data_IF_245668707192
#
_entry.id   IF_245668707192
#
_cell.length_a   1.000
_cell.length_b   1.000
_cell.length_c   1.000
_cell.angle_alpha   90.00
_cell.angle_beta   90.00
_cell.angle_gamma   90.00
#
_symmetry.space_group_name_H-M   'P 1'
#
loop_
_entity.id
_entity.type
_entity.pdbx_description
1 polymer ?
#
# COMPACT_ATOMS: atom_id res chain seq x y z
N UNK A 1 14.77 -36.56 -7.89
CA UNK A 1 13.54 -36.06 -8.16
C UNK A 1 13.38 -36.26 -9.37
N UNK A 2 12.16 -36.56 -9.75
CA UNK A 2 11.92 -36.89 -11.44
C UNK A 2 11.80 -35.13 -11.92
N UNK A 3 12.78 -35.05 -13.03
CA UNK A 3 12.51 -33.73 -13.91
C UNK A 3 11.70 -33.67 -14.51
N UNK A 4 10.13 -33.95 -13.74
CA UNK A 4 9.01 -34.26 -14.59
C UNK A 4 8.53 -33.06 -15.70
N UNK A 5 8.86 -32.91 -17.38
CA UNK A 5 8.36 -31.87 -17.77
C UNK A 5 6.56 -31.03 -18.11
N UNK A 6 5.82 -32.23 -17.44
CA UNK A 6 4.14 -31.91 -17.83
C UNK A 6 3.73 -33.33 -16.56
N UNK A 7 2.42 -32.81 -16.29
CA UNK A 7 1.65 -33.67 -15.56
C UNK A 7 0.23 -33.34 -16.43
N UNK A 8 -0.62 -34.12 -16.48
CA UNK A 8 -2.20 -34.32 -16.86
C UNK A 8 -2.63 -33.97 -15.39
N UNK A 9 -3.32 -32.57 -15.21
CA UNK A 9 -4.41 -32.39 -14.22
C UNK A 9 -6.01 -33.06 -15.10
N UNK A 10 -6.47 -34.14 -14.33
CA UNK A 10 -7.57 -34.74 -15.12
C UNK A 10 -8.64 -34.91 -13.77
N UNK A 11 -9.92 -34.54 -14.23
CA UNK A 11 -10.85 -34.91 -13.41
C UNK A 11 -12.01 -35.38 -13.93
N UNK A 12 -12.68 -36.14 -13.43
CA UNK A 12 -14.05 -36.55 -13.78
C UNK A 12 -15.60 -36.79 -12.96
N UNK A 13 -16.49 -36.36 -13.26
CA UNK A 13 -17.77 -36.67 -12.53
C UNK A 13 -18.59 -37.74 -12.55
N UNK A 14 -19.37 -38.32 -11.67
CA UNK A 14 -19.76 -39.86 -11.99
C UNK A 14 -21.04 -39.52 -13.02
N UNK A 15 -21.48 -38.38 -13.67
CA UNK A 15 -21.97 -37.56 -15.03
C UNK A 15 -21.79 -38.33 -15.77
N UNK A 16 -20.73 -38.71 -15.90
CA UNK A 16 -19.70 -39.36 -17.37
C UNK A 16 -19.03 -37.82 -18.04
N UNK A 17 -19.28 -36.54 -17.18
CA UNK A 17 -18.27 -35.66 -17.82
C UNK A 17 -16.74 -35.94 -17.16
N UNK A 18 -15.63 -35.21 -18.31
CA UNK A 18 -14.40 -35.41 -18.04
C UNK A 18 -13.66 -34.21 -18.42
N UNK A 19 -12.80 -33.86 -17.59
CA UNK A 19 -11.66 -32.76 -17.98
C UNK A 19 -10.31 -33.40 -17.72
N UNK A 20 -9.66 -32.92 -18.77
CA UNK A 20 -8.02 -32.81 -18.99
C UNK A 20 -7.26 -31.83 -19.74
N UNK A 21 -6.48 -31.72 -18.88
CA UNK A 21 -5.85 -30.19 -19.07
C UNK A 21 -3.95 -31.23 -19.30
N UNK A 22 -3.48 -30.70 -19.82
CA UNK A 22 -1.95 -31.09 -19.78
C UNK A 22 -0.79 -29.57 -19.04
N UNK A 23 -0.90 -29.82 -17.69
CA UNK A 23 -0.52 -28.93 -17.08
C UNK A 23 1.42 -28.82 -17.11
N UNK A 24 1.97 -27.90 -18.07
CA UNK A 24 3.18 -28.01 -18.01
C UNK A 24 4.65 -27.26 -17.35
N UNK A 25 6.16 -27.37 -17.14
CA UNK A 25 6.57 -26.97 -16.03
C UNK A 25 6.90 -25.40 -16.79
N UNK A 26 6.16 -24.45 -16.40
CA UNK A 26 6.56 -22.89 -16.53
C UNK A 26 7.54 -22.68 -15.57
N UNK A 27 8.45 -21.89 -16.05
CA UNK A 27 9.81 -21.26 -15.63
C UNK A 27 9.49 -19.98 -14.48
N UNK A 28 8.13 -19.35 -14.57
CA UNK A 28 7.94 -18.55 -13.93
C UNK A 28 7.36 -18.58 -12.76
N UNK A 29 6.29 -19.84 -12.89
CA UNK A 29 5.93 -20.36 -11.61
C UNK A 29 7.15 -21.70 -11.03
N UNK A 30 7.97 -21.87 -11.72
CA UNK A 30 9.39 -22.35 -10.97
C UNK A 30 10.09 -21.33 -9.94
N UNK A 31 10.13 -20.60 -11.10
CA UNK A 31 11.06 -19.36 -9.96
C UNK A 31 10.47 -18.72 -8.50
N UNK A 32 8.37 -19.08 -8.68
CA UNK A 32 7.83 -18.46 -7.48
C UNK A 32 8.22 -19.61 -6.68
N UNK A 33 8.07 -21.22 -6.98
CA UNK A 33 7.45 -21.94 -6.32
C UNK A 33 8.99 -21.99 -5.13
N UNK A 34 10.07 -22.05 -6.12
CA UNK A 34 11.26 -22.08 -4.94
C UNK A 34 11.94 -20.76 -4.43
N UNK A 35 11.13 -19.42 -4.42
CA UNK A 35 10.86 -18.88 -3.49
C UNK A 35 9.97 -18.70 -2.16
N UNK A 36 8.97 -19.30 -2.76
CA UNK A 36 7.87 -19.86 -1.35
C UNK A 36 8.78 -20.82 -0.66
N UNK A 37 9.27 -22.08 -1.24
CA UNK A 37 9.70 -23.12 -0.64
C UNK A 37 10.36 -22.98 0.54
N UNK A 38 11.25 -22.30 0.70
CA UNK A 38 11.66 -21.68 1.64
C UNK A 38 10.74 -21.51 3.47
N UNK A 39 10.02 -20.67 3.05
CA UNK A 39 9.06 -20.40 3.74
C UNK A 39 8.18 -21.67 4.15
N UNK A 40 7.92 -22.44 3.09
CA UNK A 40 6.94 -23.94 3.63
C UNK A 40 7.55 -24.48 4.23
N UNK A 41 9.28 -25.04 4.47
CA UNK A 41 9.84 -25.77 4.92
C UNK A 41 9.72 -25.12 6.35
N UNK A 42 9.94 -23.98 6.16
CA UNK A 42 10.12 -23.19 7.97
C UNK A 42 8.66 -23.28 8.74
N UNK A 43 7.17 -23.35 8.03
CA UNK A 43 6.26 -23.85 8.57
C UNK A 43 6.18 -24.94 8.38
N UNK A 44 6.56 -26.02 7.72
CA UNK A 44 6.20 -27.48 7.95
C UNK A 44 7.00 -27.91 9.43
N UNK A 45 8.41 -27.47 9.68
CA UNK A 45 8.94 -27.88 10.52
C UNK A 45 8.43 -27.14 11.80
N UNK A 46 8.26 -25.98 11.66
CA UNK A 46 8.23 -25.20 12.95
C UNK A 46 6.72 -24.63 13.56
N UNK A 47 5.58 -25.14 12.46
CA UNK A 47 3.93 -24.94 12.93
C UNK A 47 3.22 -26.33 12.78
N UNK A 48 3.81 -27.16 11.58
CA UNK A 48 2.91 -28.19 11.24
C UNK A 48 3.03 -29.39 11.81
N UNK A 49 4.51 -29.62 11.85
CA UNK A 49 5.50 -30.60 12.41
C UNK A 49 5.00 -31.22 14.04
N UNK A 50 5.15 -30.04 14.68
CA UNK A 50 4.92 -30.68 15.79
C UNK A 50 3.64 -30.68 16.08
N UNK A 51 2.61 -29.98 15.39
CA UNK A 51 1.15 -30.09 16.15
C UNK A 51 0.73 -31.73 15.50
N UNK A 52 1.47 -32.46 14.22
CA UNK A 52 1.15 -33.70 13.92
C UNK A 52 1.85 -34.51 15.27
N UNK A 53 3.08 -34.39 15.50
CA UNK A 53 3.62 -34.87 16.37
C UNK A 53 3.23 -35.30 17.89
N UNK A 54 2.91 -33.53 18.14
CA UNK A 54 2.43 -34.03 19.74
C UNK A 54 0.85 -34.08 19.75
N UNK A 55 0.42 -34.78 18.79
CA UNK A 55 -1.31 -34.83 19.22
C UNK A 55 -2.19 -33.91 19.66
N UNK A 56 -1.59 -33.06 19.89
CA UNK A 56 -2.59 -32.01 20.69
C UNK A 56 -4.13 -31.71 20.36
N UNK A 57 -4.31 -32.20 19.32
CA UNK A 57 -5.91 -31.69 18.90
C UNK A 57 -6.70 -33.26 19.58
N UNK A 58 -6.29 -34.43 19.17
CA UNK A 58 -6.90 -35.01 20.09
C UNK A 58 -6.78 -35.21 21.47
N UNK A 59 -6.21 -34.38 22.20
CA UNK A 59 -5.78 -34.10 23.89
C UNK A 59 -6.66 -32.66 24.10
N UNK A 60 -7.33 -32.40 22.82
CA UNK A 60 -7.91 -30.60 22.41
C UNK A 60 -7.82 -29.77 23.34
N UNK A 61 -6.36 -29.55 23.14
CA UNK A 61 -4.93 -28.84 23.53
C UNK A 61 -5.30 -27.46 22.34
N UNK A 62 -5.05 -26.20 22.73
CA UNK A 62 -4.89 -24.85 21.80
C UNK A 62 -3.13 -25.73 21.22
N UNK A 63 -3.44 -25.25 19.43
CA UNK A 63 -2.55 -25.35 18.63
C UNK A 63 -1.33 -24.66 19.47
N UNK A 64 0.36 -24.97 19.52
CA UNK A 64 1.38 -24.42 19.93
C UNK A 64 1.66 -23.29 18.99
N UNK A 65 2.11 -21.77 19.08
CA UNK A 65 2.48 -21.04 18.62
C UNK A 65 3.67 -20.35 18.74
N UNK A 66 4.36 -20.48 17.54
CA UNK A 66 5.69 -20.03 17.54
C UNK A 66 6.47 -19.33 18.02
N UNK A 67 7.62 -19.02 18.40
CA UNK A 67 8.01 -17.48 19.17
C UNK A 67 7.63 -16.45 18.19
N UNK A 68 8.36 -17.09 16.79
CA UNK A 68 8.33 -15.64 16.06
C UNK A 68 6.88 -15.21 15.32
N UNK A 69 5.96 -16.07 15.52
CA UNK A 69 4.62 -15.68 15.56
C UNK A 69 4.04 -14.94 16.82
N UNK A 70 4.10 -15.33 17.68
CA UNK A 70 3.82 -14.33 18.64
C UNK A 70 4.31 -13.44 19.02
N UNK A 71 5.47 -13.34 18.44
CA UNK A 71 6.81 -11.76 18.18
C UNK A 71 5.59 -10.66 16.88
N UNK A 72 5.89 -11.80 15.74
CA UNK A 72 4.71 -10.51 14.57
C UNK A 72 3.33 -10.33 15.38
N UNK A 73 2.68 -11.08 16.17
CA UNK A 73 1.43 -10.60 16.82
C UNK A 73 1.81 -9.66 17.74
N UNK A 74 2.61 -9.65 18.18
CA UNK A 74 2.56 -8.51 19.24
C UNK A 74 3.85 -6.92 18.25
N UNK A 75 4.20 -7.19 17.41
CA UNK A 75 4.70 -5.96 16.57
C UNK A 75 3.08 -5.44 16.13
N UNK A 76 1.80 -6.08 15.50
CA UNK A 76 0.99 -6.16 14.93
C UNK A 76 0.18 -5.33 15.50
N UNK A 77 0.10 -5.55 16.95
CA UNK A 77 -0.71 -4.87 18.15
C UNK A 77 -0.58 -3.79 18.14
N UNK A 78 1.00 -3.69 18.54
CA UNK A 78 2.11 -2.43 18.43
C UNK A 78 1.70 -1.21 17.96
N UNK A 79 1.89 -1.65 16.24
CA UNK A 79 1.40 -0.39 14.96
C UNK A 79 0.28 -0.29 15.32
N UNK A 80 -1.30 -1.06 15.42
CA UNK A 80 -2.69 -0.63 15.37
C UNK A 80 -2.27 0.71 16.51
N UNK A 81 -1.91 -0.29 18.18
CA UNK A 81 -2.00 0.92 19.29
C UNK A 81 -1.53 1.77 18.74
N UNK A 82 -0.07 2.44 17.99
CA UNK A 82 0.73 3.18 17.46
C UNK A 82 -0.74 4.58 16.50
N UNK A 83 -1.05 3.45 15.69
CA UNK A 83 -1.68 4.36 14.65
C UNK A 83 -3.04 5.11 15.42
N UNK A 84 -3.91 4.23 16.44
CA UNK A 84 -4.88 4.68 17.32
C UNK A 84 -4.62 6.02 18.04
N UNK A 85 -3.52 6.16 18.57
CA UNK A 85 -2.97 7.05 19.52
C UNK A 85 -2.72 8.41 18.64
N UNK A 86 -1.88 8.28 17.43
CA UNK A 86 -1.84 9.24 16.76
C UNK A 86 -3.35 9.47 16.44
N UNK A 87 -3.93 9.03 16.07
CA UNK A 87 -5.38 9.41 15.24
C UNK A 87 -6.13 10.08 16.61
N UNK A 88 -5.81 9.83 17.48
CA UNK A 88 -6.51 10.22 18.29
C UNK A 88 -5.98 11.88 19.15
N UNK A 89 -4.62 11.49 18.90
CA UNK A 89 -3.69 13.09 18.83
C UNK A 89 -4.10 14.15 18.32
N UNK A 90 -4.37 13.62 16.82
CA UNK A 90 -5.34 14.61 15.90
C UNK A 90 -6.30 15.21 15.93
N UNK A 91 -7.12 14.72 16.49
CA UNK A 91 -8.52 14.91 16.70
C UNK A 91 -8.76 15.78 17.81
N UNK A 92 -7.77 15.81 18.83
CA UNK A 92 -7.32 16.22 20.27
C UNK A 92 -7.06 18.01 19.46
N UNK A 93 -6.05 18.10 18.55
CA UNK A 93 -5.04 18.95 18.56
C UNK A 93 -6.08 19.61 17.34
N UNK A 94 -7.35 18.68 16.64
CA UNK A 94 -7.93 19.38 16.15
C UNK A 94 -9.51 20.06 17.17
N UNK A 95 -9.78 19.35 18.02
CA UNK A 95 -10.38 20.27 19.01
C UNK A 95 -9.86 21.20 19.65
N UNK A 96 -8.78 20.83 20.46
CA UNK A 96 -8.05 22.23 20.98
C UNK A 96 -7.92 23.36 20.24
N UNK A 97 -7.66 23.11 18.90
CA UNK A 97 -7.32 24.55 18.12
C UNK A 97 -9.58 25.37 17.29
N UNK A 98 -10.65 24.14 17.55
CA UNK A 98 -11.22 24.85 17.49
C UNK A 98 -11.76 25.92 18.77
N UNK A 99 -11.32 25.18 20.11
CA UNK A 99 -12.18 25.58 21.11
C UNK A 99 -11.45 27.07 20.98
N UNK A 100 -10.05 27.38 21.01
CA UNK A 100 -9.31 28.19 21.02
C UNK A 100 -9.89 29.30 19.84
N UNK A 101 -10.50 29.16 18.45
CA UNK A 101 -10.74 30.15 17.88
C UNK A 101 -12.19 30.33 18.17
N UNK A 102 -12.88 29.61 18.70
CA UNK A 102 -14.38 30.14 19.54
C UNK A 102 -14.23 30.87 20.33
N UNK A 103 -12.46 31.19 21.13
CA UNK A 103 -12.59 32.17 22.13
C UNK A 103 -11.86 32.99 21.84
N UNK A 104 -11.55 33.37 20.43
CA UNK A 104 -11.02 34.50 20.10
C UNK A 104 -12.06 35.37 19.54
N UNK A 105 -12.20 36.81 20.27
CA UNK A 105 -13.03 37.58 19.69
C UNK A 105 -12.72 38.15 18.44
N UNK A 106 -13.42 38.68 17.10
CA UNK A 106 -13.06 38.94 16.25
C UNK A 106 -12.47 39.94 16.06
N UNK A 107 -11.31 40.55 15.26
CA UNK A 107 -10.40 41.47 15.29
C UNK A 107 -11.26 42.83 15.29
N UNK A 108 -11.56 43.72 15.93
CA UNK A 108 -11.81 45.00 15.81
C UNK A 108 -11.86 45.70 14.87
N UNK A 109 -12.54 45.58 13.71
CA UNK A 109 -12.60 46.54 12.67
C UNK A 109 -12.23 48.14 12.81
N UNK A 110 -11.08 48.49 13.15
CA UNK A 110 -10.92 49.94 13.57
C UNK A 110 -11.96 50.43 12.43
N UNK A 111 -12.89 51.18 12.05
CA UNK A 111 -13.58 52.22 11.56
C UNK A 111 -12.10 53.22 11.79
N UNK A 112 -11.76 53.71 10.67
CA UNK A 112 -11.14 54.89 10.24
C UNK A 112 -12.02 55.58 9.90
N UNK A 113 -12.01 56.74 10.71
CA UNK A 113 -13.16 57.89 10.54
C UNK A 113 -12.21 58.73 9.17
N UNK A 114 -13.03 59.28 8.46
CA UNK A 114 -12.51 60.17 7.08
C UNK A 114 -11.72 61.27 7.19
N UNK A 115 -10.60 61.16 6.98
CA UNK A 115 -10.24 62.78 5.98
C UNK A 115 -8.70 62.79 6.78
N UNK A 116 -7.44 62.31 5.65
CA UNK A 116 -6.66 62.84 5.46
C UNK A 116 -6.24 62.21 4.13
N UNK A 117 -6.16 63.21 2.95
CA UNK A 117 -5.49 63.20 1.36
C UNK A 117 -3.99 62.56 1.57
N UNK A 118 -3.88 61.64 1.10
CA UNK A 118 -2.37 61.52 0.60
C UNK A 118 -1.53 62.31 0.11
N UNK A 119 -0.83 62.96 0.06
CA UNK A 119 0.47 63.75 -0.65
C UNK A 119 0.80 62.93 -1.87
N UNK A 120 1.03 63.09 -3.21
CA UNK A 120 1.36 62.89 -4.53
C UNK A 120 2.95 62.85 -4.05
N UNK A 121 3.40 61.72 -4.26
CA UNK A 121 4.96 61.40 -3.93
C UNK A 121 5.06 60.57 -5.60
N UNK A 122 5.82 61.70 -6.34
CA UNK A 122 6.00 61.26 -7.70
C UNK A 122 6.40 59.67 -8.31
N UNK A 123 6.25 59.64 -9.29
CA UNK A 123 6.77 58.21 -10.02
C UNK A 123 8.22 58.44 -10.30
N UNK A 124 9.17 57.54 -10.02
CA UNK A 124 10.16 57.32 -10.74
C UNK A 124 10.37 55.96 -11.31
N UNK A 125 10.65 55.84 -12.76
CA UNK A 125 10.77 54.90 -13.56
C UNK A 125 11.75 54.58 -13.78
N UNK A 126 12.24 53.16 -13.35
CA UNK A 126 13.41 52.55 -13.85
C UNK A 126 14.10 50.93 -13.54
N UNK A 127 12.70 50.38 -14.86
CA UNK A 127 12.74 48.63 -16.10
C UNK A 127 13.51 48.33 -15.13
N UNK A 128 12.33 47.06 -14.97
CA UNK A 128 13.05 45.61 -15.48
C UNK A 128 12.42 44.58 -15.87
N UNK A 129 12.60 44.13 -17.30
CA UNK A 129 12.22 43.41 -18.10
C UNK A 129 11.32 41.86 -17.84
N UNK A 130 10.20 41.48 -18.63
CA UNK A 130 9.24 40.62 -18.60
C UNK A 130 10.05 38.94 -18.82
N UNK A 131 8.94 38.68 -18.08
CA UNK A 131 9.36 36.88 -17.60
C UNK A 131 9.45 36.37 -18.76
N UNK A 132 10.48 34.94 -19.28
CA UNK A 132 10.87 34.66 -20.25
C UNK A 132 9.36 33.18 -20.25
N UNK A 133 8.88 33.18 -21.25
CA UNK A 133 7.76 32.56 -21.32
C UNK A 133 8.63 30.98 -21.62
N UNK A 134 8.29 29.89 -21.08
CA UNK A 134 8.83 28.50 -20.90
C UNK A 134 7.83 28.04 -22.58
N UNK A 135 8.70 27.47 -23.76
CA UNK A 135 8.17 26.41 -25.14
C UNK A 135 7.31 25.07 -24.72
N UNK A 136 6.16 24.45 -24.93
CA UNK A 136 5.38 23.85 -24.73
C UNK A 136 6.13 22.53 -25.61
N UNK A 137 5.77 21.59 -24.13
CA UNK A 137 6.90 19.76 -24.56
C UNK A 137 6.04 19.63 -25.64
N UNK A 138 6.81 19.42 -26.84
CA UNK A 138 6.18 18.53 -27.56
C UNK A 138 5.46 16.84 -27.19
N UNK A 139 4.08 16.71 -28.13
CA UNK A 139 3.64 15.20 -27.90
C UNK A 139 4.22 14.44 -28.43
N UNK A 140 4.25 12.89 -27.71
CA UNK A 140 4.98 12.37 -28.96
C UNK A 140 4.51 11.82 -29.58
N UNK A 141 5.18 11.42 -30.96
CA UNK A 141 4.85 10.75 -32.01
C UNK A 141 4.54 9.10 -31.70
N UNK A 142 3.13 8.60 -32.64
CA UNK A 142 3.04 7.31 -32.68
C UNK A 142 4.07 6.07 -33.15
N UNK A 143 4.18 5.45 -32.93
CA UNK A 143 4.87 4.47 -33.71
C UNK A 143 4.28 3.39 -34.39
N UNK A 144 4.00 3.37 -35.82
CA UNK A 144 2.90 2.27 -36.29
C UNK A 144 3.59 1.25 -36.68
N UNK A 145 2.52 0.34 -36.16
CA UNK A 145 3.38 -1.76 -36.06
C UNK A 145 3.34 -1.82 -37.51
N UNK A 146 4.00 -2.65 -37.62
CA UNK A 146 4.19 -3.62 -38.68
C UNK A 146 3.65 -5.14 -38.73
N UNK A 147 2.08 -4.84 -39.73
CA UNK A 147 1.98 -6.16 -39.97
C UNK A 147 2.92 -7.21 -40.32
N UNK A 148 2.54 -8.52 -40.25
CA UNK A 148 3.24 -9.67 -40.22
C UNK A 148 2.59 -9.69 -42.31
N UNK A 149 3.31 -9.99 -43.57
CA UNK A 149 2.48 -10.23 -44.90
C UNK A 149 2.15 -11.89 -44.59
N UNK A 150 0.90 -12.30 -45.37
CA UNK A 150 0.72 -13.57 -45.59
C UNK A 150 1.73 -14.60 -46.18
#
# INVERSE_FOLDING_TARGET
>A
MEEREWCDYFIWSETGDYFLQRVTRDPKTCALWNKIKSKLIHFWEQDLLPELADSRLERKLKPRLPEYRQLAIKVAIAMIVKIFIMEAQEILEQVVMQFVREQTPPPKRRRLEAGAEPERVSRDATQIPPATRRPSRARPTAIPAQQPSM
#
